data_IF_312133714092
#
_entry.id   IF_312133714092
#
_cell.length_a   1.000
_cell.length_b   1.000
_cell.length_c   1.000
_cell.angle_alpha   90.00
_cell.angle_beta   90.00
_cell.angle_gamma   90.00
#
_symmetry.space_group_name_H-M   'P 1'
#
loop_
_entity.id
_entity.type
_entity.pdbx_description
1 polymer ?
#
# COMPACT_ATOMS: atom_id res chain seq x y z
N UNK A 1 36.53 18.87 -3.48
CA UNK A 1 35.17 18.62 -2.54
C UNK A 1 34.10 17.19 -3.34
N UNK A 2 34.62 17.36 -4.87
CA UNK A 2 33.93 16.45 -6.14
C UNK A 2 34.06 15.00 -5.07
N UNK A 3 35.34 14.57 -5.20
CA UNK A 3 36.15 13.33 -4.60
C UNK A 3 35.26 13.21 -2.95
N UNK A 4 35.34 13.82 -2.37
CA UNK A 4 34.33 13.49 -1.11
C UNK A 4 32.77 12.76 -0.82
N UNK A 5 32.41 14.01 -1.60
CA UNK A 5 30.92 13.75 -2.17
C UNK A 5 30.90 12.20 -3.26
N UNK A 6 31.58 11.65 -3.93
CA UNK A 6 31.64 10.75 -4.54
C UNK A 6 31.95 9.43 -3.80
N UNK A 7 33.11 9.72 -2.58
CA UNK A 7 32.99 8.89 -1.61
C UNK A 7 32.13 8.17 -0.76
N UNK A 8 31.50 9.46 -0.24
CA UNK A 8 30.38 8.97 0.66
C UNK A 8 28.85 8.70 0.07
N UNK A 9 29.02 9.21 -1.28
CA UNK A 9 27.77 8.18 -2.01
C UNK A 9 27.65 7.37 -2.43
N UNK A 10 28.75 6.68 -2.79
CA UNK A 10 29.54 5.19 -2.86
C UNK A 10 29.06 4.42 -1.38
N UNK A 11 29.76 4.61 -0.43
CA UNK A 11 29.42 4.47 0.74
C UNK A 11 28.34 4.09 1.23
N UNK A 12 27.53 5.06 1.24
CA UNK A 12 26.30 4.59 1.75
C UNK A 12 25.49 4.36 0.69
N UNK A 13 25.70 4.31 -0.38
CA UNK A 13 24.49 3.74 -1.80
C UNK A 13 25.06 2.07 -1.57
N UNK A 14 26.44 1.26 -1.18
CA UNK A 14 26.83 0.36 -1.43
C UNK A 14 26.22 -0.44 -0.01
N UNK A 15 26.57 0.45 1.53
CA UNK A 15 25.89 0.03 2.44
C UNK A 15 24.11 -0.03 2.75
N UNK A 16 23.19 0.98 2.05
CA UNK A 16 21.80 0.75 1.99
C UNK A 16 21.50 -0.55 0.83
N UNK A 17 21.92 -0.71 -0.23
CA UNK A 17 22.13 -1.97 -1.32
C UNK A 17 22.38 -3.24 -0.51
N UNK A 18 23.15 -3.10 0.33
CA UNK A 18 23.59 -4.56 1.20
C UNK A 18 22.62 -4.61 2.14
N UNK A 19 22.45 -3.67 2.89
CA UNK A 19 21.31 -3.79 3.72
C UNK A 19 19.56 -4.42 3.18
N UNK A 20 19.34 -3.68 2.21
CA UNK A 20 18.52 -3.76 1.53
C UNK A 20 18.24 -5.12 1.05
N UNK A 21 19.21 -5.77 0.10
CA UNK A 21 19.29 -7.02 0.13
C UNK A 21 19.49 -8.20 1.18
N UNK A 22 19.93 -7.65 1.95
CA UNK A 22 19.92 -8.67 3.16
C UNK A 22 17.96 -9.21 3.55
N UNK A 23 17.58 -7.67 3.94
CA UNK A 23 15.74 -7.50 4.00
C UNK A 23 15.24 -8.69 3.47
N UNK A 24 15.56 -8.19 1.78
CA UNK A 24 15.16 -8.74 0.67
C UNK A 24 15.10 -10.48 0.86
N UNK A 25 16.59 -10.98 0.82
CA UNK A 25 16.72 -12.27 1.23
C UNK A 25 16.09 -12.85 2.14
N UNK A 26 15.80 -12.35 3.42
CA UNK A 26 15.20 -12.84 4.47
C UNK A 26 13.86 -13.04 4.27
N UNK A 27 12.75 -11.60 3.29
CA UNK A 27 11.92 -11.64 3.29
C UNK A 27 11.17 -12.74 2.06
N UNK A 28 12.50 -13.11 0.92
CA UNK A 28 12.14 -13.95 0.32
C UNK A 28 12.08 -14.98 1.03
N UNK A 29 12.78 -15.88 1.55
CA UNK A 29 12.63 -16.71 2.53
C UNK A 29 11.54 -17.13 3.60
N UNK A 30 11.06 -15.90 3.58
CA UNK A 30 9.39 -16.03 5.13
C UNK A 30 8.68 -16.16 3.73
N UNK A 31 8.53 -15.75 2.57
CA UNK A 31 7.12 -15.74 1.86
C UNK A 31 7.63 -16.97 0.78
N UNK A 32 8.56 -17.60 1.05
CA UNK A 32 8.68 -18.50 0.13
C UNK A 32 8.07 -19.81 0.99
N UNK A 33 8.50 -19.77 2.30
CA UNK A 33 8.15 -20.64 3.11
C UNK A 33 6.83 -20.93 3.34
N UNK A 34 5.89 -19.56 3.39
CA UNK A 34 4.42 -19.23 3.49
C UNK A 34 3.67 -20.23 1.94
N UNK A 35 4.34 -20.09 0.84
CA UNK A 35 4.05 -20.67 -0.50
C UNK A 35 4.28 -22.17 -0.43
N UNK A 36 5.16 -22.42 0.18
CA UNK A 36 5.68 -24.26 0.28
C UNK A 36 4.46 -24.52 1.39
N UNK A 37 3.75 -23.66 2.37
CA UNK A 37 2.66 -24.64 2.73
C UNK A 37 1.44 -24.97 1.61
N UNK A 38 1.43 -24.18 0.85
CA UNK A 38 0.26 -24.74 -0.56
C UNK A 38 0.61 -25.75 -1.20
N UNK A 39 1.44 -26.80 -0.92
CA UNK A 39 2.01 -27.41 -1.45
C UNK A 39 1.43 -28.94 -1.31
N UNK A 40 1.45 -29.35 -2.35
CA UNK A 40 -0.35 -30.88 -1.57
C UNK A 40 -1.59 -30.13 -2.43
N UNK A 41 -1.94 -28.57 -2.91
CA UNK A 41 -3.05 -28.55 -3.51
C UNK A 41 -2.85 -28.59 -4.91
N UNK A 42 -4.19 -29.71 -5.70
CA UNK A 42 -3.66 -29.85 -7.07
C UNK A 42 -3.53 -28.66 -7.96
N UNK A 43 -2.16 -29.23 -8.94
CA UNK A 43 -1.69 -28.50 -9.46
C UNK A 43 -0.80 -27.08 -9.23
N UNK A 44 -0.81 -27.31 -7.80
CA UNK A 44 0.47 -26.45 -7.19
C UNK A 44 1.84 -26.86 -7.21
N UNK A 45 2.91 -26.22 -7.50
CA UNK A 45 4.29 -26.67 -7.57
C UNK A 45 5.07 -25.96 -7.42
N UNK A 46 6.18 -26.28 -6.96
CA UNK A 46 7.95 -25.58 -6.49
C UNK A 46 7.86 -24.72 -6.85
N UNK A 47 7.93 -24.47 -8.42
CA UNK A 47 8.03 -23.08 -9.27
C UNK A 47 7.18 -22.14 -8.72
N UNK A 48 5.71 -22.46 -8.35
CA UNK A 48 4.65 -21.67 -8.43
C UNK A 48 4.79 -20.78 -6.84
N UNK A 49 5.78 -22.08 -5.64
CA UNK A 49 5.83 -21.19 -4.57
C UNK A 49 7.23 -19.97 -4.94
N UNK A 50 8.03 -20.57 -6.04
CA UNK A 50 9.25 -19.50 -6.22
C UNK A 50 8.53 -18.17 -6.67
N UNK A 51 8.12 -18.46 -7.53
CA UNK A 51 7.26 -17.36 -8.87
C UNK A 51 6.14 -16.54 -8.02
N UNK A 52 5.70 -16.70 -6.77
CA UNK A 52 4.39 -16.16 -5.95
C UNK A 52 5.70 -15.02 -4.85
N UNK A 53 6.77 -15.96 -4.59
CA UNK A 53 7.46 -15.43 -3.29
C UNK A 53 8.33 -14.16 -4.29
N UNK A 54 8.67 -14.36 -5.13
CA UNK A 54 9.19 -13.10 -6.31
C UNK A 54 8.52 -12.53 -6.59
N UNK A 55 6.85 -12.34 -6.69
CA UNK A 55 5.98 -11.49 -6.82
C UNK A 55 6.06 -10.26 -5.88
N UNK A 56 5.91 -11.11 -4.45
CA UNK A 56 6.00 -10.24 -3.14
C UNK A 56 7.05 -9.51 -2.87
N UNK A 57 8.61 -9.61 -3.60
CA UNK A 57 9.50 -8.64 -3.45
C UNK A 57 9.04 -7.10 -3.63
N UNK A 58 8.88 -6.61 -4.51
CA UNK A 58 9.09 -5.46 -4.87
C UNK A 58 7.94 -4.32 -3.85
N UNK A 59 7.27 -4.96 -3.30
CA UNK A 59 6.77 -4.77 -2.05
C UNK A 59 6.94 -4.54 -0.66
N UNK A 60 7.60 -5.64 -0.46
CA UNK A 60 8.54 -5.63 0.62
C UNK A 60 9.39 -4.96 0.59
N UNK A 61 10.34 -4.81 -0.91
CA UNK A 61 11.24 -3.78 -1.25
C UNK A 61 10.70 -2.67 -0.76
N UNK A 62 9.66 -2.05 -1.30
CA UNK A 62 8.92 -0.26 -0.76
C UNK A 62 8.80 0.17 0.48
N UNK A 63 8.28 -1.21 1.32
CA UNK A 63 8.11 -1.13 2.85
C UNK A 63 9.12 -1.24 3.44
N UNK A 64 10.16 -2.04 3.35
CA UNK A 64 11.83 -1.67 4.03
C UNK A 64 12.36 -0.85 3.39
N UNK A 65 12.81 -0.08 2.17
CA UNK A 65 13.62 0.79 1.64
C UNK A 65 14.21 2.25 2.86
N UNK A 66 12.84 2.74 3.34
CA UNK A 66 13.33 3.44 4.18
C UNK A 66 14.47 2.96 5.86
N UNK A 67 13.82 1.72 5.73
CA UNK A 67 14.51 1.34 7.15
C UNK A 67 16.49 0.72 6.58
N UNK A 68 16.09 0.45 5.87
CA UNK A 68 17.65 -0.28 5.42
C UNK A 68 18.16 1.41 4.39
N UNK A 69 17.80 2.67 4.24
CA UNK A 69 18.41 3.85 4.17
C UNK A 69 18.88 4.04 5.36
N UNK A 70 17.79 4.06 6.71
CA UNK A 70 18.91 4.34 7.76
C UNK A 70 19.47 3.54 8.15
N UNK A 71 19.24 2.15 8.06
CA UNK A 71 20.50 1.17 8.85
C UNK A 71 21.80 1.09 7.80
N UNK A 72 21.46 1.31 6.51
CA UNK A 72 23.23 1.62 5.61
C UNK A 72 23.44 2.57 5.84
N UNK A 73 22.73 4.24 6.15
CA UNK A 73 23.44 5.48 6.35
C UNK A 73 24.33 4.92 7.56
N UNK A 74 23.97 4.60 8.74
CA UNK A 74 24.34 4.50 10.01
C UNK A 74 24.99 3.80 10.29
N UNK A 75 24.98 2.85 9.16
CA UNK A 75 26.25 1.97 9.40
C UNK A 75 27.50 2.72 8.60
N UNK A 76 27.63 3.12 7.45
CA UNK A 76 28.71 3.95 7.07
C UNK A 76 28.71 5.37 7.54
N UNK A 77 28.31 5.87 8.33
CA UNK A 77 28.68 7.48 9.35
C UNK A 77 29.32 6.63 10.27
N UNK A 78 29.31 5.43 10.68
CA UNK A 78 29.48 5.00 12.09
C UNK A 78 30.92 4.60 11.64
N UNK A 79 31.20 3.72 10.37
CA UNK A 79 32.86 3.61 10.03
C UNK A 79 33.85 4.50 9.32
N UNK A 80 32.79 5.94 9.28
CA UNK A 80 33.75 6.93 8.70
C UNK A 80 33.85 7.28 9.86
N UNK A 81 33.25 7.41 11.22
CA UNK A 81 33.63 8.03 12.84
C UNK A 81 34.82 7.14 13.53
N UNK A 82 34.40 5.43 13.34
CA UNK A 82 35.60 4.99 13.63
C UNK A 82 36.83 5.05 13.02
N UNK A 83 37.43 5.11 11.98
CA UNK A 83 38.36 5.55 10.58
C UNK A 83 38.79 6.50 11.30
N UNK A 84 38.34 7.40 11.95
CA UNK A 84 38.68 9.39 11.89
C UNK A 84 38.77 9.47 10.88
N UNK A 85 38.44 9.12 9.25
CA UNK A 85 38.16 9.54 8.50
C UNK A 85 36.85 10.85 8.03
N UNK A 86 35.60 10.86 9.32
CA UNK A 86 34.99 11.64 9.50
C UNK A 86 35.36 12.88 10.39
N UNK A 87 36.65 12.86 10.79
CA UNK A 87 37.35 13.96 11.79
C UNK A 87 38.09 14.61 10.54
N UNK A 88 38.91 13.97 9.96
CA UNK A 88 39.56 14.50 8.94
C UNK A 88 39.20 15.35 7.29
N UNK A 89 37.80 14.76 7.37
CA UNK A 89 36.52 15.38 6.26
C UNK A 89 36.25 16.74 7.00
N UNK A 90 36.25 16.79 8.52
CA UNK A 90 36.02 17.80 9.24
C UNK A 90 37.19 18.97 9.65
N UNK A 91 38.14 18.63 9.04
CA UNK A 91 39.32 19.68 9.90
C UNK A 91 39.56 19.90 7.96
N UNK A 92 39.28 19.03 7.10
CA UNK A 92 38.94 19.83 5.93
C UNK A 92 38.47 20.47 5.45
N UNK A 93 37.50 20.90 6.28
CA UNK A 93 36.09 21.85 6.00
C UNK A 93 34.86 21.51 5.57
N UNK A 94 34.61 20.03 6.20
CA UNK A 94 33.55 20.02 5.91
C UNK A 94 32.60 20.29 7.31
N UNK A 95 31.90 21.30 7.17
CA UNK A 95 30.64 21.88 7.77
C UNK A 95 29.50 20.60 7.93
N UNK A 96 29.14 21.03 9.87
CA UNK A 96 27.88 20.14 9.92
C UNK A 96 26.85 19.80 8.84
N UNK A 97 26.79 21.33 8.46
CA UNK A 97 25.47 21.40 7.49
C UNK A 97 25.88 21.30 6.15
N UNK A 98 26.94 21.72 5.26
CA UNK A 98 27.41 20.61 4.52
C UNK A 98 27.35 19.01 4.28
N UNK A 99 27.56 18.44 5.74
CA UNK A 99 26.84 17.06 5.25
C UNK A 99 25.95 16.96 5.82
N UNK A 100 24.81 17.43 6.17
CA UNK A 100 23.73 17.69 6.24
C UNK A 100 23.57 17.69 4.89
N UNK A 101 23.53 18.64 4.19
CA UNK A 101 22.71 18.89 2.40
C UNK A 101 23.47 17.69 1.91
N UNK A 102 24.73 17.43 1.86
CA UNK A 102 25.16 15.68 1.26
C UNK A 102 23.87 14.90 1.03
N UNK A 103 24.00 14.80 2.45
CA UNK A 103 23.03 13.77 3.42
C UNK A 103 21.58 13.77 2.47
N UNK A 104 21.09 15.20 3.08
CA UNK A 104 19.43 15.23 2.44
C UNK A 104 19.15 14.99 0.63
N UNK A 105 20.45 15.92 0.28
CA UNK A 105 20.49 15.28 -1.37
C UNK A 105 20.38 13.75 -1.91
N UNK A 106 21.15 12.97 -1.19
CA UNK A 106 21.01 11.15 -1.03
C UNK A 106 19.37 11.07 -0.62
N UNK A 107 19.43 11.43 0.63
CA UNK A 107 18.14 11.16 0.89
C UNK A 107 16.76 11.37 0.11
N UNK A 108 17.17 12.48 -1.02
CA UNK A 108 16.10 12.51 -1.93
C UNK A 108 15.96 12.07 -3.15
N UNK A 109 17.49 11.28 -3.19
CA UNK A 109 17.45 10.23 -4.42
C UNK A 109 16.84 8.98 -4.00
N UNK A 110 16.97 8.74 -3.20
CA UNK A 110 16.17 7.41 -2.71
C UNK A 110 14.47 7.44 -2.01
N UNK A 111 14.43 8.81 -1.76
CA UNK A 111 12.94 9.45 -1.74
C UNK A 111 11.96 9.29 -2.97
N UNK A 112 13.25 9.88 -4.16
CA UNK A 112 12.44 9.69 -5.68
C UNK A 112 12.40 7.97 -6.14
N UNK A 113 12.93 7.48 -5.69
CA UNK A 113 13.16 5.73 -6.25
C UNK A 113 12.28 5.34 -5.37
N UNK A 114 11.77 5.42 -3.93
CA UNK A 114 10.69 4.74 -3.27
C UNK A 114 9.22 5.45 -3.55
N UNK A 115 9.22 6.11 -4.22
CA UNK A 115 8.12 6.91 -4.85
C UNK A 115 8.24 6.06 -6.09
N UNK A 116 9.73 5.95 -6.70
CA UNK A 116 8.37 5.67 -8.36
C UNK A 116 8.36 3.99 -8.09
N UNK A 117 9.42 3.13 -7.31
CA UNK A 117 8.91 1.80 -7.09
C UNK A 117 7.38 1.77 -6.34
N UNK A 118 6.89 2.49 -5.34
CA UNK A 118 5.62 2.25 -4.90
C UNK A 118 4.68 2.81 -5.61
N UNK A 119 4.64 3.91 -6.77
CA UNK A 119 3.47 4.41 -7.68
C UNK A 119 3.50 3.31 -8.87
N UNK A 120 4.49 2.49 -9.24
CA UNK A 120 4.12 1.77 -10.81
C UNK A 120 4.59 0.09 -10.69
N UNK A 121 6.20 0.30 -9.91
CA UNK A 121 6.40 -1.32 -10.02
C UNK A 121 5.03 -2.26 -9.12
N UNK A 122 5.43 -1.62 -7.69
CA UNK A 122 4.30 -2.56 -6.25
C UNK A 122 2.89 -2.37 -6.91
N UNK A 123 2.41 -1.48 -7.30
CA UNK A 123 0.81 -1.22 -8.40
C UNK A 123 0.83 -3.18 -8.97
N UNK A 124 1.75 -2.69 -10.25
CA UNK A 124 1.86 -3.66 -10.73
C UNK A 124 2.10 -5.36 -10.20
N UNK A 125 2.77 -5.23 -9.46
CA UNK A 125 3.78 -6.96 -9.11
C UNK A 125 2.26 -7.31 -8.40
N UNK A 126 1.32 -6.52 -7.35
CA UNK A 126 0.42 -6.85 -6.77
C UNK A 126 -0.46 -7.54 -7.53
N UNK A 127 -1.07 -6.55 -8.42
CA UNK A 127 -1.74 -6.79 -9.51
C UNK A 127 -1.43 -8.13 -10.10
N UNK A 128 -0.20 -8.42 -10.22
CA UNK A 128 0.27 -10.38 -10.88
C UNK A 128 -0.48 -10.93 -9.65
N UNK A 129 0.41 -10.65 -8.43
CA UNK A 129 0.17 -11.55 -7.22
C UNK A 129 -1.48 -12.22 -7.29
N UNK A 130 -2.07 -11.32 -7.21
CA UNK A 130 -3.67 -11.11 -7.08
C UNK A 130 -4.15 -11.89 -8.21
N UNK A 131 -3.90 -11.96 -9.58
CA UNK A 131 -3.98 -12.78 -10.43
C UNK A 131 -3.52 -13.91 -10.55
N UNK A 132 -2.37 -14.53 -10.04
CA UNK A 132 -1.71 -15.46 -9.61
C UNK A 132 -2.14 -16.52 -8.95
N UNK A 133 -2.54 -15.63 -7.64
CA UNK A 133 -3.15 -16.55 -6.45
C UNK A 133 -4.64 -17.09 -6.95
N UNK A 134 -5.25 -16.12 -7.38
CA UNK A 134 -6.94 -16.28 -8.03
C UNK A 134 -6.92 -17.98 -8.99
N UNK A 135 -5.57 -17.79 -10.24
CA UNK A 135 -5.22 -18.46 -11.10
C UNK A 135 -5.21 -20.43 -10.07
N UNK A 136 -4.52 -19.90 -9.07
CA UNK A 136 -4.04 -21.13 -8.09
C UNK A 136 -5.28 -21.74 -7.53
N UNK A 137 -6.19 -20.70 -7.15
CA UNK A 137 -7.40 -21.06 -6.09
C UNK A 137 -8.60 -21.90 -7.04
N UNK A 138 -8.46 -21.84 -8.49
CA UNK A 138 -9.66 -22.23 -9.36
C UNK A 138 -10.60 -21.21 -9.43
N UNK A 139 -10.21 -19.78 -9.50
CA UNK A 139 -11.45 -18.84 -9.17
C UNK A 139 -11.94 -18.38 -8.12
N UNK A 140 -11.45 -19.32 -6.53
CA UNK A 140 -12.09 -19.21 -5.25
C UNK A 140 -11.69 -17.74 -4.83
N UNK A 141 -13.08 -17.19 -4.30
CA UNK A 141 -13.15 -15.87 -3.88
C UNK A 141 -12.40 -15.14 -3.57
N UNK A 142 -11.84 -14.07 -3.59
CA UNK A 142 -10.91 -12.99 -3.18
C UNK A 142 -11.53 -12.87 -1.86
N UNK A 143 -11.50 -13.56 -0.74
CA UNK A 143 -12.07 -12.96 0.76
C UNK A 143 -13.42 -13.21 0.99
N UNK A 144 -13.64 -13.84 2.05
CA UNK A 144 -15.11 -14.44 2.80
C UNK A 144 -16.45 -13.74 2.57
N UNK A 145 -15.66 -12.21 1.95
CA UNK A 145 -17.38 -11.43 1.86
C UNK A 145 -17.63 -10.55 0.42
N UNK A 146 -16.38 -10.20 -0.26
CA UNK A 146 -16.31 -10.09 -1.57
C UNK A 146 -16.11 -8.48 -1.25
N UNK A 147 -16.35 -7.87 -1.94
CA UNK A 147 -16.67 -6.16 -2.64
C UNK A 147 -17.88 -5.84 -2.60
N UNK A 148 -17.90 -4.86 -1.53
CA UNK A 148 -19.41 -3.57 -1.45
C UNK A 148 -19.44 -2.87 -2.36
N UNK A 149 -20.33 -2.67 -3.19
CA UNK A 149 -20.60 -0.77 -3.64
C UNK A 149 -21.99 -0.43 -3.62
N UNK A 150 -22.09 0.49 -3.46
CA UNK A 150 -23.57 1.35 -3.78
C UNK A 150 -23.82 2.17 -4.74
N UNK A 151 -24.85 2.77 -5.02
CA UNK A 151 -25.13 3.58 -6.76
C UNK A 151 -26.03 3.59 -5.98
N UNK A 152 -26.47 5.34 -6.34
CA UNK A 152 -27.80 5.88 -6.18
C UNK A 152 -28.11 6.02 -7.52
N UNK A 153 -29.70 6.04 -8.13
CA UNK A 153 -30.17 6.43 -9.35
C UNK A 153 -31.47 7.29 -8.80
N UNK A 154 -31.51 8.68 -9.81
CA UNK A 154 -32.37 9.04 -9.80
C UNK A 154 -33.22 8.43 -10.96
N UNK A 155 -34.68 8.20 -11.59
CA UNK A 155 -35.53 8.03 -11.97
C UNK A 155 -36.41 8.46 -11.68
N UNK A 156 -37.88 8.50 -13.20
CA UNK A 156 -39.00 9.05 -13.31
C UNK A 156 -39.66 8.22 -12.37
N UNK A 157 -39.92 7.59 -11.75
CA UNK A 157 -40.44 6.33 -10.50
C UNK A 157 -39.59 6.80 -9.59
N UNK A 158 -39.14 7.10 -8.98
CA UNK A 158 -38.28 8.32 -7.61
C UNK A 158 -37.04 7.70 -7.54
N UNK A 159 -36.12 8.13 -6.34
CA UNK A 159 -34.89 7.67 -6.14
C UNK A 159 -34.54 5.96 -5.79
N UNK A 160 -34.11 5.45 -6.53
CA UNK A 160 -33.90 3.99 -6.44
C UNK A 160 -32.51 3.90 -5.77
N UNK A 161 -31.98 2.97 -5.15
CA UNK A 161 -30.55 2.96 -4.48
C UNK A 161 -30.11 1.09 -4.54
N UNK A 162 -29.01 0.91 -5.41
CA UNK A 162 -28.15 -0.21 -5.72
C UNK A 162 -27.66 -0.82 -4.54
N UNK A 163 -27.23 -2.14 -4.27
CA UNK A 163 -26.34 -2.58 -3.09
C UNK A 163 -25.56 -3.48 -4.16
N UNK A 164 -24.22 -3.61 -4.99
CA UNK A 164 -24.12 -4.47 -5.72
C UNK A 164 -23.13 -5.12 -4.40
N UNK A 165 -22.60 -6.41 -4.59
CA UNK A 165 -21.88 -7.19 -4.16
C UNK A 165 -21.01 -8.36 -5.45
N UNK A 166 -19.61 -8.21 -5.30
CA UNK A 166 -18.84 -9.00 -6.06
C UNK A 166 -18.13 -9.95 -5.58
N UNK A 167 -17.99 -11.01 -5.80
CA UNK A 167 -17.35 -12.28 -5.23
C UNK A 167 -15.88 -12.13 -5.05
N UNK A 168 -15.67 -11.65 -6.40
CA UNK A 168 -14.33 -11.66 -6.45
C UNK A 168 -13.57 -11.08 -8.42
N UNK A 169 -12.15 -11.47 -9.19
CA UNK A 169 -11.73 -11.39 -9.98
C UNK A 169 -11.52 -12.69 -10.90
N UNK A 170 -11.45 -13.11 -11.55
CA UNK A 170 -11.03 -14.50 -11.83
C UNK A 170 -9.69 -13.53 -12.86
N UNK A 171 -8.73 -15.05 -13.33
CA UNK A 171 -7.62 -14.68 -13.93
C UNK A 171 -7.44 -13.75 -15.33
N UNK A 172 -8.65 -13.55 -15.60
CA UNK A 172 -9.11 -13.09 -17.16
C UNK A 172 -9.71 -11.57 -16.94
N UNK A 173 -9.41 -11.12 -15.48
CA UNK A 173 -9.88 -9.86 -15.11
C UNK A 173 -12.21 -10.16 -14.92
N UNK A 174 -12.17 -10.89 -14.96
CA UNK A 174 -13.78 -11.19 -15.40
C UNK A 174 -14.34 -11.10 -13.70
N UNK A 175 -15.33 -10.20 -13.19
CA UNK A 175 -16.10 -10.51 -12.39
C UNK A 175 -16.50 -11.85 -12.31
N UNK A 176 -16.61 -12.23 -10.47
CA UNK A 176 -16.89 -13.07 -10.55
C UNK A 176 -18.22 -13.60 -9.06
N UNK A 177 -19.34 -14.03 -9.35
CA UNK A 177 -20.18 -14.07 -7.78
C UNK A 177 -20.68 -13.08 -7.54
N UNK A 178 -21.53 -12.07 -8.55
CA UNK A 178 -22.20 -11.06 -8.81
C UNK A 178 -23.95 -11.04 -8.07
N UNK A 179 -24.30 -10.35 -7.47
CA UNK A 179 -25.24 -10.18 -6.86
C UNK A 179 -25.45 -8.71 -6.41
N UNK A 180 -26.86 -7.81 -7.14
CA UNK A 180 -27.23 -6.51 -7.34
C UNK A 180 -28.65 -6.65 -6.64
N UNK A 181 -28.90 -5.74 -5.31
CA UNK A 181 -30.09 -5.59 -4.61
C UNK A 181 -30.65 -4.28 -5.07
N UNK A 182 -31.63 -4.50 -5.30
CA UNK A 182 -32.27 -2.91 -6.10
C UNK A 182 -33.36 -2.80 -4.45
N UNK A 183 -33.61 -1.37 -4.15
CA UNK A 183 -33.85 -0.84 -3.01
C UNK A 183 -34.94 0.70 -3.70
N UNK A 184 -36.27 0.72 -3.00
CA UNK A 184 -36.56 2.09 -3.24
C UNK A 184 -36.09 2.75 -2.52
N UNK A 185 -37.11 4.07 -2.17
CA UNK A 185 -36.29 5.36 -1.18
C UNK A 185 -36.97 4.98 -0.42
N UNK A 186 -37.74 4.08 0.29
CA UNK A 186 -38.27 3.74 1.62
C UNK A 186 -37.13 2.57 2.16
N UNK A 187 -36.57 2.14 1.63
CA UNK A 187 -35.22 1.30 1.62
C UNK A 187 -36.23 -0.73 1.49
N UNK A 188 -37.29 -0.37 0.81
CA UNK A 188 -37.90 -1.66 0.35
C UNK A 188 -36.98 -2.40 -0.81
N UNK A 189 -36.97 -3.76 -0.81
CA UNK A 189 -36.81 -4.60 -1.29
C UNK A 189 -37.31 -4.71 -2.50
N UNK A 190 -37.25 -4.41 -4.05
CA UNK A 190 -37.65 -4.53 -5.28
C UNK A 190 -37.00 -5.43 -6.25
N UNK A 191 -35.92 -5.45 -6.48
CA UNK A 191 -35.50 -7.14 -7.10
C UNK A 191 -33.70 -7.33 -7.02
N UNK A 192 -33.91 -8.47 -7.08
CA UNK A 192 -32.43 -9.19 -7.19
C UNK A 192 -31.29 -9.85 -8.14
N UNK A 193 -30.67 -9.18 -8.56
CA UNK A 193 -29.72 -9.94 -9.65
C UNK A 193 -28.44 -10.96 -9.03
N UNK A 194 -28.92 -12.23 -9.41
CA UNK A 194 -27.59 -12.87 -8.86
C UNK A 194 -27.05 -13.29 -10.10
N UNK A 195 -25.63 -12.85 -10.59
CA UNK A 195 -25.04 -13.85 -12.01
C UNK A 195 -24.02 -14.24 -11.51
N UNK A 196 -23.41 -15.41 -12.27
CA UNK A 196 -21.93 -15.91 -12.33
C UNK A 196 -20.95 -15.34 -12.64
N UNK A 197 -20.85 -14.78 -13.87
CA UNK A 197 -20.01 -13.93 -14.38
C UNK A 197 -20.24 -12.04 -14.76
N UNK A 198 -19.54 -11.74 -14.78
CA UNK A 198 -19.84 -10.16 -15.67
C UNK A 198 -18.37 -9.68 -15.55
N UNK A 199 -18.78 -8.62 -16.89
CA UNK A 199 -18.13 -7.81 -17.55
C UNK A 199 -18.57 -6.81 -17.62
N UNK A 200 -17.51 -5.52 -16.80
CA UNK A 200 -17.94 -3.90 -17.00
C UNK A 200 -17.26 -3.38 -18.39
N UNK A 201 -18.27 -2.67 -19.03
CA UNK A 201 -18.19 -2.19 -20.89
C UNK A 201 -17.84 -0.93 -20.05
N UNK A 202 -16.57 -0.11 -21.47
CA UNK A 202 -16.44 1.06 -21.23
C UNK A 202 -17.14 1.75 -20.99
N UNK A 203 -18.82 1.88 -21.07
CA UNK A 203 -19.60 2.99 -21.26
C UNK A 203 -20.34 2.35 -19.85
N UNK A 204 -19.71 1.98 -18.49
CA UNK A 204 -20.41 1.72 -17.25
C UNK A 204 -21.47 0.52 -17.38
N UNK A 205 -21.71 -0.46 -18.87
CA UNK A 205 -22.59 -0.99 -18.71
C UNK A 205 -22.11 -2.26 -18.56
N UNK A 206 -22.59 -3.11 -17.70
CA UNK A 206 -22.55 -4.79 -16.95
C UNK A 206 -22.81 -5.69 -17.91
N UNK A 207 -22.55 -6.53 -18.61
CA UNK A 207 -22.73 -7.69 -19.13
C UNK A 207 -22.59 -9.14 -18.18
N UNK A 208 -23.65 -9.21 -17.69
CA UNK A 208 -23.82 -10.07 -16.47
C UNK A 208 -24.52 -11.52 -17.55
N UNK A 209 -23.65 -12.57 -16.98
CA UNK A 209 -23.68 -14.38 -18.00
C UNK A 209 -24.04 -14.85 -16.85
N UNK A 210 -25.26 -15.50 -16.89
CA UNK A 210 -25.76 -16.43 -15.74
C UNK A 210 -26.63 -16.04 -15.11
N UNK A 211 -27.81 -15.18 -15.51
CA UNK A 211 -28.00 -14.48 -14.54
C UNK A 211 -29.95 -14.35 -13.92
N UNK A 212 -29.79 -15.21 -12.68
CA UNK A 212 -31.15 -15.23 -12.40
C UNK A 212 -31.88 -13.51 -11.80
N UNK A 213 -33.08 -13.10 -12.67
CA UNK A 213 -33.46 -11.92 -11.93
C UNK A 213 -35.13 -12.03 -11.19
N UNK A 214 -34.65 -12.01 -9.91
CA UNK A 214 -35.90 -12.25 -8.96
C UNK A 214 -36.68 -10.65 -8.68
N UNK A 215 -37.91 -10.41 -8.72
CA UNK A 215 -38.83 -9.14 -8.51
C UNK A 215 -39.51 -9.36 -7.99
N UNK A 216 -39.58 -8.89 -6.59
CA UNK A 216 -40.84 -8.64 -5.82
C UNK A 216 -41.72 -7.37 -5.56
N UNK A 217 -43.22 -7.89 -5.92
CA UNK A 217 -44.25 -7.23 -6.25
C UNK A 217 -44.22 -5.91 -5.09
N UNK A 218 -44.98 -4.78 -5.70
CA UNK A 218 -45.01 -3.52 -4.90
C UNK A 218 -46.13 -3.40 -4.25
N UNK A 219 -46.91 -4.44 -4.65
CA UNK A 219 -48.74 -4.45 -4.15
C UNK A 219 -48.98 -4.52 -3.00
N UNK A 220 -50.38 -3.56 -2.91
CA UNK A 220 -51.03 -3.74 -1.22
C UNK A 220 -51.80 -4.76 -1.23
N UNK A 221 -51.71 -5.75 -1.53
CA UNK A 221 -52.46 -7.23 -1.91
C UNK A 221 -51.80 -8.09 -1.63
N UNK A 222 -51.41 -8.84 -0.48
CA UNK A 222 -50.10 -9.64 -0.02
C UNK A 222 -50.82 -11.15 -1.11
N UNK A 223 -52.18 -10.86 -1.14
CA UNK A 223 -52.62 -12.38 -1.85
C UNK A 223 -52.84 -12.51 -3.36
N UNK A 224 -52.38 -11.41 -4.43
CA UNK A 224 -52.06 -11.34 -5.35
C UNK A 224 -50.57 -11.22 -5.67
N UNK A 225 -49.93 -10.87 -5.25
CA UNK A 225 -48.14 -10.55 -5.00
C UNK A 225 -47.40 -11.89 -5.42
N UNK A 226 -46.74 -12.11 -6.91
CA UNK A 226 -46.43 -13.50 -7.46
C UNK A 226 -44.98 -12.78 -7.39
N UNK A 227 -43.99 -13.46 -6.71
CA UNK A 227 -42.22 -13.23 -6.98
C UNK A 227 -42.26 -13.85 -8.11
N UNK A 228 -41.32 -13.31 -9.33
CA UNK A 228 -41.17 -13.70 -10.60
C UNK A 228 -39.65 -14.01 -10.78
N UNK A 229 -39.07 -15.06 -11.17
CA UNK A 229 -37.92 -15.72 -11.44
C UNK A 229 -37.63 -15.47 -12.64
N UNK A 230 -36.85 -15.21 -13.47
CA UNK A 230 -36.40 -15.17 -14.56
C UNK A 230 -34.79 -15.24 -14.46
N UNK A 231 -34.23 -16.39 -15.64
CA UNK A 231 -33.33 -16.98 -15.91
C UNK A 231 -32.40 -16.61 -16.53
N UNK A 232 -31.95 -15.72 -17.43
CA UNK A 232 -31.31 -14.86 -18.32
C UNK A 232 -30.09 -15.33 -19.20
N UNK A 233 -29.87 -15.91 -19.60
CA UNK A 233 -28.27 -16.05 -19.86
C UNK A 233 -26.92 -15.02 -20.53
N UNK A 234 -27.94 -13.75 -20.84
CA UNK A 234 -27.05 -12.57 -21.25
C UNK A 234 -28.15 -11.43 -20.27
N UNK A 235 -27.50 -10.63 -19.18
CA UNK A 235 -28.53 -9.74 -18.88
C UNK A 235 -27.54 -8.25 -18.80
N UNK A 236 -27.84 -6.59 -19.68
CA UNK A 236 -26.68 -6.40 -19.79
C UNK A 236 -27.97 -4.54 -18.76
N UNK A 237 -27.18 -4.42 -17.88
CA UNK A 237 -27.52 -3.89 -16.43
C UNK A 237 -26.60 -2.65 -16.64
N UNK A 238 -27.38 -1.46 -16.57
CA UNK A 238 -26.86 -0.10 -17.00
C UNK A 238 -26.00 0.32 -15.22
N UNK A 239 -25.09 1.04 -15.38
CA UNK A 239 -24.51 1.38 -14.02
C UNK A 239 -23.77 2.75 -14.15
N UNK A 240 -23.50 3.53 -13.33
CA UNK A 240 -22.64 4.51 -12.61
C UNK A 240 -21.27 3.87 -12.54
N UNK A 241 -21.33 2.45 -12.33
CA UNK A 241 -20.11 2.28 -11.97
C UNK A 241 -18.77 1.63 -12.63
N UNK A 242 -17.77 2.28 -12.91
CA UNK A 242 -17.38 2.14 -14.00
C UNK A 242 -16.42 0.88 -13.78
N UNK A 243 -15.52 0.63 -14.93
CA UNK A 243 -14.21 -0.85 -14.23
C UNK A 243 -13.37 -0.17 -13.72
N UNK A 244 -13.09 0.93 -13.45
CA UNK A 244 -11.92 1.58 -12.24
C UNK A 244 -12.43 0.99 -11.16
N UNK A 245 -13.48 1.69 -10.77
CA UNK A 245 -14.08 1.81 -9.38
C UNK A 245 -14.16 0.31 -8.65
N UNK A 246 -14.92 -0.52 -9.83
CA UNK A 246 -15.15 -1.71 -9.62
C UNK A 246 -14.11 -2.75 -9.18
N UNK A 247 -12.83 -2.70 -10.06
CA UNK A 247 -11.49 -3.38 -9.40
C UNK A 247 -10.87 -2.52 -8.54
N UNK A 248 -10.98 -1.07 -8.78
CA UNK A 248 -10.61 -0.60 -7.17
C UNK A 248 -11.68 -1.18 -5.72
N UNK A 249 -12.95 -1.43 -5.51
CA UNK A 249 -12.99 -2.36 -4.29
C UNK A 249 -12.91 -3.11 -4.18
N UNK A 250 -12.79 -4.45 -5.54
CA UNK A 250 -12.18 -6.10 -5.40
C UNK A 250 -11.20 -6.11 -5.27
N UNK A 251 -9.93 -5.58 -5.61
CA UNK A 251 -8.91 -5.46 -5.59
C UNK A 251 -8.36 -5.34 -4.01
N UNK A 252 -7.06 -5.52 -3.28
CA UNK A 252 -6.82 -5.15 -2.13
C UNK A 252 -6.32 -3.73 -2.31
N UNK A 253 -5.99 -2.87 -1.34
CA UNK A 253 -5.36 -1.39 -1.28
C UNK A 253 -3.85 -1.35 -1.68
N UNK A 254 -3.35 -2.11 -1.23
CA UNK A 254 -2.08 -2.26 -1.55
C UNK A 254 -1.42 -2.45 -3.42
N UNK A 255 -2.64 -3.29 -4.16
CA UNK A 255 -2.80 -3.06 -5.59
C UNK A 255 -2.65 -1.75 -6.41
N UNK A 256 -3.20 -0.53 -5.43
CA UNK A 256 -3.49 0.56 -6.33
C UNK A 256 -2.63 1.36 -5.91
N UNK A 257 -2.07 2.48 -6.82
CA UNK A 257 -0.99 3.47 -6.87
C UNK A 257 -1.93 4.58 -6.10
N UNK A 258 -1.15 5.63 -5.98
CA UNK A 258 -1.66 6.74 -5.03
C UNK A 258 -2.68 7.73 -5.74
N UNK A 259 -2.52 7.89 -7.43
CA UNK A 259 -3.76 8.18 -7.95
C UNK A 259 -4.74 7.39 -8.25
N UNK A 260 -5.38 6.78 -8.38
CA UNK A 260 -6.21 5.61 -8.11
C UNK A 260 -6.64 5.44 -6.87
N UNK A 261 -5.73 5.56 -5.96
CA UNK A 261 -6.41 5.75 -4.48
C UNK A 261 -7.09 7.05 -4.46
N UNK A 262 -6.87 8.15 -4.67
CA UNK A 262 -7.15 8.94 -4.56
C UNK A 262 -8.50 9.34 -5.59
N UNK A 263 -8.59 8.96 -6.41
CA UNK A 263 -9.88 8.55 -7.76
C UNK A 263 -11.06 8.07 -6.85
N UNK A 264 -10.54 7.38 -6.55
CA UNK A 264 -11.91 5.91 -5.37
C UNK A 264 -12.20 6.56 -4.39
N UNK A 265 -11.13 7.44 -3.61
CA UNK A 265 -11.59 7.99 -2.22
C UNK A 265 -12.60 9.20 -2.56
N UNK A 266 -12.66 10.15 -3.74
CA UNK A 266 -13.29 10.71 -4.40
C UNK A 266 -14.81 10.34 -4.60
N UNK A 267 -14.88 9.59 -5.06
CA UNK A 267 -16.04 8.35 -5.78
C UNK A 267 -16.41 8.01 -4.61
N UNK A 268 -16.01 7.35 -3.68
CA UNK A 268 -16.56 7.13 -1.87
C UNK A 268 -17.17 7.70 -1.14
N UNK A 269 -16.81 9.05 -1.52
CA UNK A 269 -17.48 10.76 -0.78
C UNK A 269 -18.48 10.93 -1.45
N UNK A 270 -18.36 11.03 -2.70
CA UNK A 270 -19.45 11.63 -3.40
C UNK A 270 -20.94 10.20 -3.37
N UNK A 271 -20.83 9.52 -2.92
CA UNK A 271 -21.33 8.14 -2.61
C UNK A 271 -22.13 8.14 -1.11
N UNK A 272 -21.58 9.26 -0.38
CA UNK A 272 -21.58 8.89 1.15
C UNK A 272 -20.82 7.70 1.69
N UNK A 273 -20.29 6.87 1.14
CA UNK A 273 -19.75 5.90 2.16
C UNK A 273 -18.34 6.31 2.71
N UNK A 274 -17.85 4.90 3.29
CA UNK A 274 -16.84 5.57 4.35
C UNK A 274 -15.59 5.52 3.59
N UNK A 275 -15.13 6.71 3.23
CA UNK A 275 -13.72 6.61 2.46
C UNK A 275 -12.76 6.94 2.98
N UNK A 276 -12.75 6.93 4.37
CA UNK A 276 -11.65 7.60 4.84
C UNK A 276 -10.30 6.67 5.41
N UNK A 277 -10.97 5.19 5.56
CA UNK A 277 -9.58 4.19 4.81
C UNK A 277 -8.38 4.11 3.94
N UNK A 278 -9.21 4.67 2.63
CA UNK A 278 -8.89 4.54 1.15
C UNK A 278 -8.01 6.13 1.07
N UNK A 279 -8.45 7.62 2.19
CA UNK A 279 -7.83 8.97 2.27
C UNK A 279 -6.84 8.61 2.89
N UNK A 280 -6.51 7.69 4.17
CA UNK A 280 -5.49 8.06 5.13
C UNK A 280 -4.07 6.97 4.23
N UNK A 281 -4.91 5.84 3.29
CA UNK A 281 -4.02 5.14 2.47
C UNK A 281 -3.03 5.78 1.39
N UNK A 282 -4.13 6.58 0.64
CA UNK A 282 -3.44 7.62 -0.13
C UNK A 282 -2.45 8.67 0.31
N UNK A 283 -2.80 9.67 1.59
CA UNK A 283 -1.72 9.95 2.45
C UNK A 283 -0.32 9.45 2.74
N UNK A 284 -0.86 8.28 3.06
CA UNK A 284 0.33 7.51 3.67
C UNK A 284 1.18 7.02 2.64
N UNK A 285 1.13 6.47 1.26
CA UNK A 285 1.77 6.12 0.01
C UNK A 285 2.35 7.67 -0.32
N UNK A 286 1.63 8.80 -0.78
CA UNK A 286 1.99 10.02 -0.98
C UNK A 286 3.30 10.28 -0.24
N UNK A 287 2.91 10.12 1.15
CA UNK A 287 4.32 10.76 2.30
C UNK A 287 5.37 9.77 2.74
N UNK A 288 4.86 8.56 2.18
CA UNK A 288 6.01 7.72 2.95
C UNK A 288 7.14 8.10 2.35
N UNK A 289 7.38 7.80 1.10
CA UNK A 289 9.16 8.47 0.52
C UNK A 289 9.87 9.22 1.13
N UNK A 290 9.13 10.55 1.97
CA UNK A 290 9.82 11.46 2.40
C UNK A 290 10.29 11.06 4.18
N UNK A 291 10.26 9.66 4.21
CA UNK A 291 10.70 8.79 5.53
C UNK A 291 12.12 8.49 5.14
N UNK A 292 12.42 8.53 3.92
CA UNK A 292 14.04 8.04 3.35
C UNK A 292 14.81 9.48 3.37
N UNK A 293 14.29 10.53 3.61
CA UNK A 293 15.16 12.10 3.57
C UNK A 293 15.06 12.54 5.15
N UNK A 294 13.77 12.10 5.80
CA UNK A 294 13.68 12.22 7.30
C UNK A 294 15.01 10.75 8.25
N UNK A 295 15.23 9.67 7.60
CA UNK A 295 15.71 8.93 8.37
C UNK A 295 17.57 8.89 7.72
N UNK A 296 17.54 9.41 6.81
CA UNK A 296 18.87 10.36 6.16
C UNK A 296 19.54 11.21 7.24
N UNK A 297 18.73 11.84 7.45
CA UNK A 297 18.96 13.24 8.09
C UNK A 297 19.20 12.81 9.76
N UNK A 298 18.53 12.03 9.95
CA UNK A 298 18.67 11.14 11.34
C UNK A 298 20.44 10.42 11.51
N UNK A 299 20.13 9.63 10.63
CA UNK A 299 21.68 9.06 10.79
C UNK A 299 23.02 9.68 10.45
N UNK A 300 23.01 11.17 9.75
CA UNK A 300 23.83 11.81 10.27
C UNK A 300 24.46 11.97 12.17
N UNK A 301 23.55 11.95 12.96
CA UNK A 301 23.60 12.38 14.00
C UNK A 301 24.48 11.09 14.88
N UNK A 302 24.46 10.12 14.16
CA UNK A 302 25.12 8.96 14.47
C UNK A 302 26.92 9.07 13.75
N UNK A 303 27.49 10.20 13.11
CA UNK A 303 28.53 10.18 12.62
C UNK A 303 29.40 11.17 13.91
N UNK A 304 28.54 11.52 14.52
CA UNK A 304 28.98 12.66 15.43
C UNK A 304 29.50 11.82 17.11
N UNK A 305 29.14 10.77 17.15
CA UNK A 305 28.49 10.06 18.71
C UNK A 305 30.37 9.80 18.39
N UNK A 306 30.62 9.45 19.48
CA UNK A 306 32.41 9.37 19.89
C UNK A 306 32.46 7.59 19.23
N UNK A 307 33.82 7.65 18.75
CA UNK A 307 34.10 6.64 18.56
C UNK A 307 34.16 5.64 19.59
N UNK A 308 34.86 5.86 20.27
CA UNK A 308 34.43 5.10 21.87
C UNK A 308 33.86 4.88 22.24
N UNK A 309 32.42 5.45 22.40
CA UNK A 309 31.11 5.16 22.80
C UNK A 309 30.44 3.98 21.67
N UNK A 310 30.76 2.98 22.21
CA UNK A 310 30.38 2.13 21.25
C UNK A 310 30.96 1.34 20.17
N UNK A 311 30.64 0.26 20.41
CA UNK A 311 31.45 -0.17 18.87
C UNK A 311 30.04 0.03 17.58
N UNK A 312 30.64 -0.30 16.47
CA UNK A 312 29.52 0.03 15.31
C UNK A 312 28.31 -0.90 15.07
N UNK A 313 28.45 -2.08 15.71
CA UNK A 313 27.36 -2.85 15.69
C UNK A 313 26.48 -2.44 17.36
N UNK A 314 27.09 -1.60 17.89
CA UNK A 314 25.76 -1.16 18.93
C UNK A 314 24.87 0.15 17.97
N UNK A 315 25.64 1.09 17.67
CA UNK A 315 25.23 2.21 16.37
C UNK A 315 24.04 1.51 15.72
N UNK A 316 24.53 0.74 14.81
CA UNK A 316 23.75 -0.31 13.98
C UNK A 316 22.51 -0.45 14.74
N UNK A 317 22.71 -1.53 15.76
CA UNK A 317 21.13 -2.09 16.45
C UNK A 317 20.61 -0.70 17.16
N UNK A 318 21.50 0.35 17.50
CA UNK A 318 20.35 1.83 17.79
C UNK A 318 19.69 1.97 16.27
N UNK A 319 20.15 1.73 15.42
CA UNK A 319 19.64 2.28 14.03
C UNK A 319 18.17 1.38 13.34
N UNK A 320 18.44 -0.22 13.83
CA UNK A 320 17.86 -1.07 14.20
C UNK A 320 16.81 -0.87 14.72
N UNK A 321 16.38 -0.43 16.43
CA UNK A 321 15.80 0.07 16.75
C UNK A 321 14.84 1.17 16.11
N UNK A 322 15.39 2.41 15.99
CA UNK A 322 15.16 3.44 15.57
C UNK A 322 13.89 3.16 14.70
N UNK A 323 14.58 2.31 13.25
CA UNK A 323 13.93 1.59 12.18
C UNK A 323 12.74 1.14 12.40
N UNK A 324 12.56 -0.25 13.37
CA UNK A 324 11.16 -0.45 13.88
C UNK A 324 10.15 0.25 14.50
N UNK A 325 11.06 0.84 15.44
CA UNK A 325 9.53 2.13 15.76
C UNK A 325 9.40 3.24 14.84
N UNK A 326 10.09 3.52 13.99
CA UNK A 326 9.29 4.23 12.61
C UNK A 326 7.97 3.59 12.29
N UNK A 327 8.86 1.71 11.95
CA UNK A 327 7.38 1.40 11.31
C UNK A 327 6.27 0.86 12.16
N UNK A 328 6.25 0.97 13.57
CA UNK A 328 5.14 0.59 14.13
C UNK A 328 5.02 1.91 14.57
N UNK A 329 5.19 2.63 15.08
CA UNK A 329 4.61 3.98 14.82
C UNK A 329 3.72 4.55 14.17
N UNK A 330 4.02 4.36 12.50
CA UNK A 330 3.06 4.60 11.49
C UNK A 330 2.04 3.41 11.64
N UNK A 331 2.27 2.43 11.76
CA UNK A 331 1.18 1.26 12.23
C UNK A 331 0.33 1.48 12.94
N UNK A 332 0.82 1.94 14.35
CA UNK A 332 0.04 1.77 15.66
C UNK A 332 -1.10 3.86 15.23
N UNK A 333 -0.39 4.85 15.06
CA UNK A 333 -1.21 6.30 14.35
C UNK A 333 -1.96 5.82 12.81
N UNK A 334 -1.44 5.16 12.32
CA UNK A 334 -2.54 4.48 11.42
C UNK A 334 -3.85 4.19 11.55
N UNK A 335 -3.70 3.08 12.58
CA UNK A 335 -4.75 2.00 13.26
C UNK A 335 -5.96 2.88 13.68
N UNK A 336 -5.33 3.77 15.14
CA UNK A 336 -5.32 4.55 16.28
C UNK A 336 -6.30 5.90 15.03
N UNK A 337 -6.20 6.36 13.89
CA UNK A 337 -6.51 7.34 13.10
C UNK A 337 -7.58 6.94 12.50
N UNK A 338 -7.54 5.93 11.83
CA UNK A 338 -8.77 5.22 11.31
C UNK A 338 -10.01 5.28 12.58
N UNK A 339 -9.44 4.51 13.37
CA UNK A 339 -10.78 4.01 14.61
C UNK A 339 -11.15 5.88 15.32
N UNK A 340 -10.38 6.67 15.07
CA UNK A 340 -10.86 7.79 16.10
C UNK A 340 -11.34 9.28 15.01
N UNK A 341 -11.30 8.66 13.75
CA UNK A 341 -11.86 9.47 12.30
C UNK A 341 -10.71 10.81 12.37
N UNK A 342 -9.43 10.50 12.66
CA UNK A 342 -8.77 11.32 12.51
C UNK A 342 -8.43 12.26 10.99
N UNK A 343 -7.78 13.44 10.81
CA UNK A 343 -7.69 13.85 9.36
C UNK A 343 -6.87 12.57 8.70
N UNK A 344 -6.85 12.31 7.84
CA UNK A 344 -6.03 11.11 6.71
C UNK A 344 -5.01 12.33 6.93
N UNK A 345 -4.37 13.06 6.37
CA UNK A 345 -3.42 13.79 6.21
C UNK A 345 -2.51 13.81 7.65
N UNK A 346 -3.24 14.10 8.45
CA UNK A 346 -2.01 14.43 10.04
C UNK A 346 -2.05 12.92 10.20
N UNK A 347 -2.64 11.80 10.02
CA UNK A 347 -2.55 10.27 10.48
C UNK A 347 -1.16 10.09 9.72
N UNK A 348 -0.90 10.24 8.47
CA UNK A 348 0.05 10.32 7.66
C UNK A 348 1.50 10.98 7.49
N UNK A 349 1.36 12.03 7.77
CA UNK A 349 2.20 13.11 8.41
C UNK A 349 3.13 12.66 10.03
N UNK A 350 2.52 12.64 10.95
CA UNK A 350 2.81 12.37 12.47
C UNK A 350 4.28 11.79 12.90
N UNK A 351 3.93 10.61 12.16
CA UNK A 351 5.44 9.23 11.98
C UNK A 351 6.66 10.02 11.89
N UNK A 352 6.45 10.77 10.54
CA UNK A 352 7.74 11.66 9.57
C UNK A 352 7.99 12.84 10.53
N UNK A 353 6.83 13.47 10.82
CA UNK A 353 7.45 15.26 11.68
C UNK A 353 7.55 14.61 13.05
N UNK A 354 7.35 13.67 13.83
CA UNK A 354 8.31 13.05 14.89
C UNK A 354 9.53 12.61 14.68
N UNK A 355 9.71 12.08 13.68
CA UNK A 355 11.33 11.48 13.32
C UNK A 355 11.93 12.53 12.90
N UNK A 356 11.52 13.82 12.42
CA UNK A 356 11.63 14.75 11.93
C UNK A 356 12.57 15.52 13.25
N UNK A 357 11.80 15.88 14.48
CA UNK A 357 12.00 16.67 15.13
C UNK A 357 13.27 15.93 15.84
N UNK A 358 12.85 14.60 16.12
CA UNK A 358 13.88 13.82 16.39
C UNK A 358 15.27 14.17 16.25
N UNK A 359 15.39 14.24 14.65
CA UNK A 359 16.78 14.29 13.55
C UNK A 359 17.15 15.50 13.71
N UNK A 360 16.29 16.90 13.89
CA UNK A 360 16.82 17.85 14.21
C UNK A 360 17.27 18.85 15.50
N UNK A 361 16.90 17.57 17.25
CA UNK A 361 16.92 17.65 17.62
C UNK A 361 18.65 16.86 18.69
N UNK A 362 18.55 16.00 17.81
CA UNK A 362 19.94 15.31 18.06
C UNK A 362 21.08 15.88 17.06
N UNK A 363 20.45 16.45 16.34
CA UNK A 363 21.61 17.40 15.28
C UNK A 363 21.68 18.40 16.11
N UNK A 364 21.48 19.31 16.58
CA UNK A 364 21.34 20.20 17.03
C UNK A 364 21.87 20.63 18.38
N UNK A 365 21.39 19.01 18.97
CA UNK A 365 22.71 19.10 20.46
C UNK A 365 23.58 18.68 20.14
N UNK A 366 24.24 18.11 19.29
CA UNK A 366 25.33 17.39 18.86
C UNK A 366 26.64 18.29 17.95
N UNK A 367 25.39 19.72 17.22
CA UNK A 367 26.64 20.80 16.90
C UNK A 367 26.53 21.47 17.76
N UNK A 368 25.56 21.81 18.76
CA UNK A 368 26.07 22.99 20.16
C UNK A 368 26.94 22.97 20.97
N UNK A 369 27.15 21.08 21.41
CA UNK A 369 28.25 20.65 22.36
C UNK A 369 29.21 20.39 22.31
N UNK A 370 29.88 20.29 20.78
CA UNK A 370 30.72 19.58 19.77
C UNK A 370 31.30 20.64 18.81
#
# INVERSE_FOLDING_TARGET
MKTVRRMLYRDVVSSVAFVALAFLSLSFFIDFVDELQKIGRPGFTLWMAVAGAMLELPGNLYELLPIAVLIGTIYSMARLAQSSEFTILRTGGLSPLRALRLLALLGMVFSALTFAIGEYVVPFTERQTVLFKAALSGGRKLGSTGAWLKERRVSDQGERSYSVNVAGIDSRGTLVGIRIFEFDAEGRHLSRIIARQGRVGADSTWTLTDADFTTWPMGSDPSRDTVTRQTLPTLRWPSTLSAGVVSAAVLPLKTMSAVELWRYSEHLSDQEQASQRHRIQFWKKALYPLACLVLTALALSFAYLHARAGGISLKVFGGIMLGISFVLLNNVVGHIGLLRGWTPWLVAAMPSTLFMLLSLAAFGWLVRYR
#
